data_IF_784469126311
#
_entry.id   IF_784469126311
#
_cell.length_a   1.000
_cell.length_b   1.000
_cell.length_c   1.000
_cell.angle_alpha   90.00
_cell.angle_beta   90.00
_cell.angle_gamma   90.00
#
_symmetry.space_group_name_H-M   'P 1'
#
loop_
_entity.id
_entity.type
_entity.pdbx_description
1 polymer ?
#
# COMPACT_ATOMS: atom_id res chain seq x y z
N UNK A 1 34.39 -50.89 -0.61
CA UNK A 1 34.22 -49.72 -1.10
C UNK A 1 32.54 -49.96 -1.68
N UNK A 2 31.46 -50.27 -1.66
CA UNK A 2 29.93 -50.31 -1.77
C UNK A 2 29.48 -49.41 -0.59
N UNK A 3 30.08 -49.31 0.61
CA UNK A 3 29.51 -48.48 1.28
C UNK A 3 29.60 -47.43 1.62
N UNK A 4 30.72 -47.07 1.07
CA UNK A 4 30.67 -45.29 1.02
C UNK A 4 29.87 -44.82 0.06
N UNK A 5 29.29 -44.97 -0.85
CA UNK A 5 28.17 -44.19 -1.77
C UNK A 5 27.16 -44.37 -1.04
N UNK A 6 26.12 -45.28 -0.67
CA UNK A 6 25.07 -44.88 0.16
C UNK A 6 25.01 -44.30 1.54
N UNK A 7 26.63 -44.01 2.14
CA UNK A 7 26.00 -42.97 2.96
C UNK A 7 26.01 -41.26 2.55
N UNK A 8 26.75 -41.15 0.94
CA UNK A 8 27.06 -39.72 0.43
C UNK A 8 25.96 -39.62 0.20
N UNK A 9 24.84 -40.20 -0.48
CA UNK A 9 23.64 -40.16 -1.08
C UNK A 9 22.65 -39.94 0.15
N UNK A 10 22.63 -40.62 1.07
CA UNK A 10 21.50 -39.84 2.01
C UNK A 10 22.10 -39.06 2.92
N UNK A 11 23.25 -38.17 2.70
CA UNK A 11 23.28 -37.27 3.37
C UNK A 11 23.00 -35.83 2.28
N UNK A 12 23.62 -36.32 1.29
CA UNK A 12 22.94 -35.25 0.02
C UNK A 12 21.07 -35.04 0.17
N UNK A 13 20.52 -36.04 0.17
CA UNK A 13 18.94 -35.89 0.67
C UNK A 13 18.76 -35.09 1.57
N UNK A 14 19.32 -35.48 2.95
CA UNK A 14 18.90 -34.71 4.41
C UNK A 14 19.57 -33.45 3.86
N UNK A 15 20.57 -32.90 3.42
CA UNK A 15 20.61 -31.41 2.74
C UNK A 15 19.64 -30.67 2.47
N UNK A 16 19.08 -31.21 1.40
CA UNK A 16 18.24 -30.77 0.79
C UNK A 16 16.55 -30.45 0.84
N UNK A 17 16.55 -31.83 2.10
CA UNK A 17 15.13 -31.71 2.57
C UNK A 17 15.40 -30.52 3.92
N UNK A 18 15.98 -30.00 3.93
CA UNK A 18 16.66 -29.05 5.32
C UNK A 18 16.84 -27.84 4.45
N UNK A 19 17.26 -27.40 3.51
CA UNK A 19 17.23 -26.15 2.73
C UNK A 19 15.72 -26.20 2.17
N UNK A 20 14.87 -27.02 1.67
CA UNK A 20 13.86 -26.67 1.84
C UNK A 20 12.58 -26.04 2.59
N UNK A 21 12.94 -27.26 4.15
CA UNK A 21 12.26 -26.28 5.10
C UNK A 21 12.47 -25.28 6.03
N UNK A 22 13.48 -24.54 5.37
CA UNK A 22 14.25 -22.88 5.61
C UNK A 22 13.10 -21.84 4.87
N UNK A 23 13.05 -22.25 3.86
CA UNK A 23 12.46 -21.40 2.98
C UNK A 23 10.71 -20.97 3.03
N UNK A 24 10.20 -22.25 3.59
CA UNK A 24 8.72 -22.06 3.59
C UNK A 24 7.86 -21.11 4.44
N UNK A 25 6.49 -20.41 4.23
CA UNK A 25 6.56 -19.01 5.12
C UNK A 25 6.74 -17.83 4.83
N UNK A 26 6.33 -17.30 6.11
CA UNK A 26 7.00 -15.90 5.74
C UNK A 26 7.96 -15.59 6.38
N UNK A 27 9.08 -15.38 5.65
CA UNK A 27 10.14 -14.65 6.09
C UNK A 27 11.05 -13.02 5.82
N UNK A 28 11.52 -12.38 6.85
CA UNK A 28 11.95 -11.14 6.80
C UNK A 28 13.79 -11.47 6.85
N UNK A 29 14.41 -10.33 6.01
CA UNK A 29 15.64 -9.99 5.80
C UNK A 29 15.90 -8.60 6.23
N UNK A 30 16.35 -8.59 7.11
CA UNK A 30 16.73 -6.45 7.04
C UNK A 30 18.05 -6.61 6.75
N UNK A 31 17.75 -5.52 5.84
CA UNK A 31 18.91 -5.03 4.38
C UNK A 31 19.74 -3.83 5.53
N UNK A 32 21.03 -3.87 4.94
CA UNK A 32 22.04 -3.15 5.49
C UNK A 32 21.47 -1.50 5.45
N UNK A 33 20.59 -0.76 4.73
CA UNK A 33 20.16 0.16 5.03
C UNK A 33 18.80 0.60 6.11
N UNK A 34 18.69 -0.89 6.79
CA UNK A 34 17.55 -0.86 7.75
C UNK A 34 16.45 -1.18 6.90
N UNK A 35 15.61 -1.42 5.78
CA UNK A 35 14.77 -1.40 5.28
C UNK A 35 14.63 -2.95 5.46
N UNK A 36 13.33 -3.61 5.53
CA UNK A 36 12.91 -4.89 5.83
C UNK A 36 12.27 -5.26 4.61
N UNK A 37 12.61 -6.59 3.82
CA UNK A 37 12.33 -7.69 2.73
C UNK A 37 11.18 -8.21 3.62
N UNK A 38 9.89 -8.74 2.67
CA UNK A 38 9.24 -9.84 3.09
C UNK A 38 9.05 -10.80 2.55
N UNK A 39 9.68 -11.88 2.50
CA UNK A 39 9.52 -12.74 1.84
C UNK A 39 8.46 -13.70 1.80
N UNK A 40 7.55 -15.01 0.93
CA UNK A 40 6.59 -15.47 1.16
C UNK A 40 7.25 -16.85 0.30
N UNK A 41 7.57 -18.19 1.02
CA UNK A 41 7.93 -19.44 0.41
C UNK A 41 9.05 -19.22 -0.43
N UNK A 42 10.24 -18.50 0.32
CA UNK A 42 11.32 -17.79 -0.31
C UNK A 42 11.18 -16.70 -1.73
N UNK A 43 10.23 -16.58 -2.36
CA UNK A 43 9.86 -15.55 -3.05
C UNK A 43 9.90 -13.74 -2.44
N UNK A 44 10.61 -13.30 -2.78
CA UNK A 44 9.95 -11.82 -2.56
C UNK A 44 8.41 -11.16 -2.83
N UNK A 45 7.80 -10.79 -1.65
CA UNK A 45 6.72 -10.20 -1.61
C UNK A 45 6.49 -8.63 -1.80
N UNK A 46 7.69 -8.02 -0.81
CA UNK A 46 7.68 -6.40 -0.35
C UNK A 46 8.40 -6.27 0.12
N UNK A 47 8.78 -4.90 0.59
CA UNK A 47 9.75 -4.63 1.61
C UNK A 47 9.25 -3.36 2.25
N UNK A 48 9.47 -3.12 3.48
CA UNK A 48 9.18 -1.93 4.28
C UNK A 48 9.93 -1.20 4.16
N UNK A 49 10.13 0.12 3.62
CA UNK A 49 10.90 1.44 3.68
C UNK A 49 11.00 2.21 4.98
N UNK A 50 12.07 1.81 5.42
CA UNK A 50 12.16 3.04 7.13
C UNK A 50 13.01 3.91 6.63
N UNK A 51 14.21 3.75 5.55
CA UNK A 51 14.88 5.01 5.30
C UNK A 51 14.00 5.48 4.46
N UNK A 52 14.15 6.90 5.24
CA UNK A 52 13.23 8.15 4.60
C UNK A 52 14.26 9.00 3.67
N UNK A 53 14.36 9.28 2.57
CA UNK A 53 15.12 10.40 1.62
C UNK A 53 14.30 11.14 1.45
N UNK A 54 14.66 12.09 0.66
CA UNK A 54 13.67 13.42 -0.21
C UNK A 54 12.53 12.85 -0.78
N UNK A 55 12.53 11.53 -1.53
CA UNK A 55 11.73 10.83 -2.25
C UNK A 55 10.15 10.55 -1.41
N UNK A 56 10.61 9.94 -0.59
CA UNK A 56 9.88 8.85 0.09
C UNK A 56 9.67 9.29 1.74
N UNK A 57 8.61 10.37 2.09
CA UNK A 57 8.19 11.41 3.44
C UNK A 57 7.23 10.24 4.10
N UNK A 58 7.12 9.03 4.50
CA UNK A 58 6.61 8.20 4.80
C UNK A 58 6.92 6.81 4.51
N UNK A 59 6.57 5.93 5.72
CA UNK A 59 6.47 4.42 5.49
C UNK A 59 5.71 4.30 4.76
N UNK A 60 6.47 3.05 3.49
CA UNK A 60 5.81 2.48 2.61
C UNK A 60 6.07 1.14 2.34
N UNK A 61 5.14 0.08 1.71
CA UNK A 61 5.24 -1.37 1.19
C UNK A 61 5.93 -1.24 -0.20
N UNK A 62 7.08 -1.12 -0.95
CA UNK A 62 7.14 -1.12 -1.66
C UNK A 62 8.40 -2.22 -2.54
N UNK A 63 8.05 -3.25 -3.55
CA UNK A 63 6.86 -3.18 -4.16
C UNK A 63 6.37 -3.89 -3.79
N UNK A 64 4.90 -4.09 -4.52
CA UNK A 64 3.96 -4.90 -4.40
C UNK A 64 4.22 -6.34 -5.47
N UNK A 65 4.37 -7.63 -5.38
CA UNK A 65 4.81 -8.52 -6.39
C UNK A 65 3.74 -9.75 -6.18
N UNK A 66 2.93 -10.30 -6.97
CA UNK A 66 1.74 -11.32 -7.18
C UNK A 66 3.12 -12.72 -6.92
N UNK A 67 2.44 -13.77 -6.95
CA UNK A 67 2.53 -15.15 -6.20
C UNK A 67 3.65 -15.69 -7.43
N UNK A 68 3.54 -15.12 -8.89
CA UNK A 68 4.41 -15.65 -10.41
C UNK A 68 4.86 -14.17 -10.67
N UNK A 69 5.36 -13.40 -9.50
CA UNK A 69 6.26 -12.48 -9.56
C UNK A 69 6.02 -10.85 -10.61
N UNK A 70 4.12 -10.56 -10.71
CA UNK A 70 4.13 -9.67 -11.14
C UNK A 70 4.23 -8.53 -10.12
N UNK A 71 4.84 -7.38 -10.98
CA UNK A 71 4.81 -6.07 -10.53
C UNK A 71 3.80 -5.20 -10.53
N UNK A 72 3.08 -5.12 -9.34
CA UNK A 72 1.53 -4.32 -9.28
C UNK A 72 1.80 -2.59 -8.99
N UNK A 73 3.13 -2.56 -8.41
CA UNK A 73 3.33 -0.92 -8.23
C UNK A 73 4.10 -0.64 -8.79
N UNK A 74 3.63 1.05 -9.43
CA UNK A 74 4.74 2.10 -10.25
C UNK A 74 6.13 1.90 -9.33
N UNK A 75 6.63 2.24 -9.87
CA UNK A 75 8.56 2.09 -10.14
C UNK A 75 8.85 3.94 -9.53
N UNK A 76 8.12 4.88 -10.24
CA UNK A 76 8.20 6.43 -10.44
C UNK A 76 7.85 6.63 -8.96
N UNK A 77 8.94 7.42 -7.74
CA UNK A 77 10.20 7.52 -8.42
C UNK A 77 11.17 7.12 -7.71
N UNK A 78 10.77 6.09 -6.77
CA UNK A 78 11.79 5.07 -5.98
C UNK A 78 12.62 3.93 -6.88
N UNK A 79 12.26 3.84 -8.03
CA UNK A 79 12.52 2.90 -9.21
C UNK A 79 11.91 3.10 -10.42
N UNK A 80 12.06 4.18 -11.24
CA UNK A 80 11.76 4.31 -12.69
C UNK A 80 12.09 3.35 -13.66
N UNK A 81 10.93 3.11 -14.13
CA UNK A 81 10.50 2.01 -15.64
C UNK A 81 9.78 3.05 -16.87
N UNK A 82 10.38 2.60 -17.53
CA UNK A 82 9.90 3.06 -18.92
C UNK A 82 8.46 3.21 -19.08
N UNK A 83 7.67 4.41 -19.30
CA UNK A 83 6.25 4.35 -20.16
C UNK A 83 5.33 4.35 -18.47
N UNK A 84 6.09 4.80 -17.38
CA UNK A 84 5.26 5.28 -16.39
C UNK A 84 4.96 6.86 -16.62
N UNK A 85 4.21 7.31 -15.49
CA UNK A 85 3.50 8.37 -15.44
C UNK A 85 4.57 8.95 -13.60
N UNK A 86 5.25 10.42 -14.29
CA UNK A 86 5.77 10.71 -12.99
C UNK A 86 4.90 11.63 -12.59
N UNK A 87 3.74 11.85 -12.50
CA UNK A 87 2.50 12.66 -11.76
C UNK A 87 2.76 12.17 -10.56
N UNK A 88 2.48 13.11 -9.46
CA UNK A 88 2.11 12.36 -8.05
C UNK A 88 3.46 12.00 -7.38
N UNK A 89 4.66 12.09 -7.40
CA UNK A 89 6.15 11.77 -6.67
C UNK A 89 6.10 11.22 -5.62
N UNK A 90 4.88 12.04 -4.49
CA UNK A 90 4.97 11.30 -3.14
C UNK A 90 3.43 10.03 -3.36
N UNK A 91 3.39 9.53 -4.31
CA UNK A 91 2.40 8.11 -4.23
C UNK A 91 3.48 7.23 -4.53
N UNK A 92 3.39 6.40 -3.40
CA UNK A 92 4.77 5.28 -3.15
C UNK A 92 4.33 3.88 -3.34
N UNK A 93 4.08 3.20 -3.52
CA UNK A 93 3.96 1.36 -2.76
C UNK A 93 2.82 1.79 -2.37
N UNK A 94 2.59 0.49 -1.27
CA UNK A 94 1.76 1.11 -0.36
C UNK A 94 1.62 1.59 0.36
N UNK A 95 0.92 2.81 1.26
CA UNK A 95 1.19 3.80 2.44
C UNK A 95 -0.29 3.80 3.22
N UNK A 96 -0.03 4.54 4.57
CA UNK A 96 -0.86 5.98 4.81
C UNK A 96 -0.65 6.77 5.27
N UNK A 97 -1.81 8.22 4.80
CA UNK A 97 -1.66 9.60 5.48
C UNK A 97 -2.27 9.91 5.34
N UNK A 98 -2.50 11.58 5.62
CA UNK A 98 -3.35 12.28 5.69
C UNK A 98 -3.34 13.64 5.08
N UNK A 99 -3.96 14.23 4.67
CA UNK A 99 -4.06 15.43 3.72
C UNK A 99 -4.03 16.87 4.69
N UNK A 100 -4.81 16.72 5.87
CA UNK A 100 -5.15 17.64 6.61
C UNK A 100 -5.16 17.77 8.09
N UNK A 101 -4.18 17.09 8.76
CA UNK A 101 -4.17 17.08 10.34
C UNK A 101 -3.82 18.42 10.65
N UNK A 102 -4.45 19.27 11.49
CA UNK A 102 -4.28 20.39 12.12
C UNK A 102 -3.64 21.65 10.86
N UNK A 103 -4.27 21.09 9.94
CA UNK A 103 -4.13 22.15 8.86
C UNK A 103 -2.80 21.98 7.87
N UNK A 104 -1.86 20.89 8.70
CA UNK A 104 -0.42 20.22 7.85
C UNK A 104 -1.27 18.98 6.85
N UNK A 105 -0.52 19.34 5.88
CA UNK A 105 -0.34 18.23 4.58
C UNK A 105 0.69 17.15 4.76
N UNK A 106 0.73 15.79 5.51
CA UNK A 106 1.09 14.60 5.33
C UNK A 106 0.62 14.35 3.92
N UNK A 107 -0.06 14.53 2.75
CA UNK A 107 -0.32 13.93 1.77
C UNK A 107 0.72 13.79 0.74
N UNK A 108 0.56 15.39 0.39
CA UNK A 108 1.21 15.46 -0.57
C UNK A 108 2.93 16.20 -0.39
N UNK A 109 3.57 15.76 0.25
CA UNK A 109 4.75 15.84 0.48
C UNK A 109 5.30 14.99 -0.36
N UNK A 110 6.51 15.85 -0.47
CA UNK A 110 7.39 15.51 -1.74
C UNK A 110 8.86 16.31 -1.99
N UNK A 111 9.39 15.59 -2.49
CA UNK A 111 10.73 16.50 -3.22
C UNK A 111 10.93 17.66 -3.51
N UNK A 112 9.31 17.61 -4.55
CA UNK A 112 9.12 19.23 -4.71
C UNK A 112 8.87 19.88 -4.20
N UNK A 113 8.43 19.52 -3.11
CA UNK A 113 7.82 20.61 -1.73
C UNK A 113 8.99 21.27 -1.53
N UNK A 114 10.28 21.04 -1.31
CA UNK A 114 11.72 21.37 -1.05
C UNK A 114 11.52 22.82 -1.78
N UNK A 115 11.67 22.43 -3.24
CA UNK A 115 12.05 23.54 -4.39
C UNK A 115 10.84 24.67 -4.44
N UNK A 116 9.76 24.07 -4.32
CA UNK A 116 8.57 25.01 -4.79
C UNK A 116 7.54 25.29 -3.98
N UNK A 117 7.82 25.02 -2.73
CA UNK A 117 6.46 24.72 -1.43
C UNK A 117 7.15 25.44 -0.29
N UNK A 118 6.47 25.85 0.48
CA UNK A 118 6.68 26.38 1.49
C UNK A 118 6.81 25.33 2.70
N UNK A 119 8.05 24.29 3.52
CA UNK A 119 7.81 23.10 3.75
C UNK A 119 7.43 23.30 5.76
N UNK A 120 7.00 24.32 5.76
CA UNK A 120 6.38 24.29 7.07
C UNK A 120 5.00 24.27 7.02
N UNK A 121 3.96 23.82 6.27
CA UNK A 121 2.67 23.46 5.96
C UNK A 121 2.37 21.56 5.30
N UNK A 122 3.60 21.66 5.37
CA UNK A 122 3.68 20.09 5.25
C UNK A 122 4.12 18.69 6.39
N UNK A 123 3.90 18.07 6.77
CA UNK A 123 3.90 17.03 7.47
C UNK A 123 5.03 15.48 7.17
N UNK A 124 5.86 14.79 7.89
CA UNK A 124 6.63 14.20 8.02
C UNK A 124 6.04 12.99 8.91
N UNK A 125 5.66 11.66 7.80
CA UNK A 125 5.49 10.52 8.89
C UNK A 125 6.85 9.68 8.75
N UNK A 126 7.56 9.56 9.90
CA UNK A 126 8.89 9.14 10.54
C UNK A 126 8.82 8.25 11.17
N UNK A 127 9.43 6.95 10.49
CA UNK A 127 9.80 5.63 11.49
C UNK A 127 10.76 5.96 12.38
N UNK A 128 10.02 5.09 13.57
CA UNK A 128 10.88 5.38 15.21
C UNK A 128 11.57 3.82 15.09
N UNK A 129 10.87 3.19 15.64
CA UNK A 129 10.99 1.27 15.61
C UNK A 129 10.12 0.28 14.56
N UNK A 130 11.17 -1.23 14.85
CA UNK A 130 10.39 -1.85 14.94
C UNK A 130 10.13 -2.29 16.03
N UNK A 131 8.75 -3.06 16.42
CA UNK A 131 8.59 -3.16 17.74
C UNK A 131 8.63 -4.63 17.50
N UNK A 132 8.15 -5.84 16.41
CA UNK A 132 7.68 -6.96 16.62
C UNK A 132 8.37 -7.43 14.95
N UNK A 133 9.17 -8.43 15.14
CA UNK A 133 9.82 -8.87 13.88
C UNK A 133 9.39 -10.28 13.79
N UNK A 134 7.97 -11.21 13.67
CA UNK A 134 8.14 -12.21 13.69
C UNK A 134 7.83 -13.39 12.64
N UNK A 135 8.46 -13.77 11.88
CA UNK A 135 8.55 -15.26 10.76
C UNK A 135 7.14 -16.01 10.91
N UNK A 136 7.41 -16.84 10.70
CA UNK A 136 6.23 -18.27 10.59
C UNK A 136 5.79 -19.05 9.38
N UNK A 137 5.63 -20.16 9.65
CA UNK A 137 5.21 -21.06 8.41
C UNK A 137 3.90 -20.64 7.86
N UNK A 138 2.75 -19.76 8.17
CA UNK A 138 1.46 -19.66 7.85
C UNK A 138 1.46 -18.18 7.37
N UNK A 139 1.72 -17.29 8.25
CA UNK A 139 1.70 -15.88 8.45
C UNK A 139 3.17 -15.32 9.35
N UNK A 140 3.57 -14.19 8.69
CA UNK A 140 5.03 -13.35 9.88
C UNK A 140 3.71 -12.22 10.07
N UNK A 141 4.67 -11.29 10.89
CA UNK A 141 4.66 -10.34 11.48
C UNK A 141 5.49 -8.90 11.56
N UNK A 142 5.33 -8.02 11.36
CA UNK A 142 5.84 -6.90 11.57
C UNK A 142 5.30 -6.15 12.42
N UNK A 143 5.81 -5.13 13.47
CA UNK A 143 5.14 -4.57 14.05
C UNK A 143 5.99 -2.96 13.86
N UNK A 144 5.12 -1.91 13.96
CA UNK A 144 6.28 -0.54 13.97
C UNK A 144 5.53 0.37 14.74
N UNK A 145 6.33 1.29 14.40
CA UNK A 145 6.20 2.54 15.68
C UNK A 145 6.81 4.00 14.32
N UNK A 146 6.30 4.56 13.97
CA UNK A 146 6.11 5.98 13.88
C UNK A 146 5.89 7.10 13.84
N UNK A 147 6.13 8.25 14.43
CA UNK A 147 5.08 9.51 14.61
C UNK A 147 5.07 10.57 13.44
N UNK A 148 4.39 11.18 13.27
CA UNK A 148 4.06 12.45 12.67
C UNK A 148 4.32 13.90 13.09
N UNK A 149 4.99 14.14 11.94
CA UNK A 149 5.90 15.42 12.44
C UNK A 149 4.97 16.53 11.67
N UNK A 150 4.93 17.93 12.41
CA UNK A 150 4.87 19.09 11.50
C UNK A 150 6.24 19.24 10.96
N UNK A 151 6.37 20.49 9.62
CA UNK A 151 7.50 21.20 9.45
C UNK A 151 8.50 20.36 9.05
N UNK A 152 7.65 19.68 7.84
CA UNK A 152 8.91 18.27 7.46
C UNK A 152 9.50 17.95 8.09
N UNK A 153 9.26 17.42 9.13
CA UNK A 153 9.73 16.66 10.34
C UNK A 153 10.75 17.31 11.32
N UNK A 154 11.01 18.91 11.29
CA UNK A 154 11.46 19.91 12.57
C UNK A 154 10.47 19.99 13.32
N UNK A 155 9.27 20.04 13.25
CA UNK A 155 8.20 20.70 13.87
C UNK A 155 7.72 19.39 15.10
N UNK A 156 6.37 19.95 15.84
CA UNK A 156 6.43 18.71 16.87
C UNK A 156 5.84 17.39 16.23
N UNK A 157 5.50 16.28 17.46
CA UNK A 157 5.26 14.97 17.04
C UNK A 157 3.56 15.51 17.35
N UNK A 158 2.78 15.35 16.31
CA UNK A 158 1.63 15.63 16.83
C UNK A 158 0.70 13.88 17.03
N UNK A 159 0.85 13.10 16.10
CA UNK A 159 0.36 11.65 16.63
C UNK A 159 1.71 10.51 16.16
N UNK A 160 1.53 9.42 17.86
CA UNK A 160 2.07 8.08 17.40
C UNK A 160 1.33 7.45 16.61
N UNK A 161 1.97 6.57 15.61
CA UNK A 161 1.51 5.94 14.84
C UNK A 161 2.00 4.50 15.45
N UNK A 162 1.19 3.51 15.73
CA UNK A 162 1.23 1.64 15.74
C UNK A 162 0.44 1.45 14.86
N UNK A 163 1.63 0.39 14.33
CA UNK A 163 1.33 -0.19 12.74
C UNK A 163 1.76 -1.79 12.73
N UNK A 164 0.82 -2.35 12.66
CA UNK A 164 1.02 -4.19 12.88
C UNK A 164 0.80 -4.88 10.99
N UNK A 165 1.56 -5.24 10.80
CA UNK A 165 1.48 -5.99 8.85
C UNK A 165 1.79 -7.16 9.91
N UNK A 166 0.19 -7.87 8.76
CA UNK A 166 0.13 -9.48 8.74
C UNK A 166 0.24 -10.15 7.78
N UNK A 167 1.56 -10.16 7.44
CA UNK A 167 2.17 -11.01 5.81
C UNK A 167 1.49 -12.99 5.59
N UNK A 168 0.98 -13.33 4.66
CA UNK A 168 0.48 -14.39 4.49
C UNK A 168 -0.04 -14.87 3.03
N UNK A 169 -0.21 -16.32 3.10
CA UNK A 169 -0.93 -16.65 2.14
C UNK A 169 -2.55 -16.98 2.06
N UNK A 170 -3.02 -16.77 0.79
CA UNK A 170 -4.16 -17.03 0.80
C UNK A 170 -4.86 -17.47 -0.46
N UNK A 171 -5.84 -18.62 -0.65
CA UNK A 171 -6.36 -19.44 -1.71
C UNK A 171 -6.61 -18.58 -2.83
N UNK A 172 -6.86 -16.69 -2.40
CA UNK A 172 -6.74 -16.11 -3.65
C UNK A 172 -4.97 -15.63 -4.06
N UNK A 173 -4.20 -15.97 -3.64
CA UNK A 173 -2.70 -15.44 -3.69
C UNK A 173 -2.32 -15.01 -2.35
N UNK A 174 -2.18 -13.61 -1.98
CA UNK A 174 -0.98 -13.23 -1.06
C UNK A 174 -1.90 -11.95 -0.55
N UNK A 175 -1.22 -11.81 1.06
CA UNK A 175 -2.16 -11.10 1.75
C UNK A 175 -1.23 -9.83 2.51
N UNK A 176 -1.71 -8.91 3.04
CA UNK A 176 -1.40 -8.14 3.85
C UNK A 176 -2.48 -7.70 4.72
N UNK A 177 -2.71 -7.77 5.80
CA UNK A 177 -3.51 -7.07 6.75
C UNK A 177 -2.45 -5.66 7.27
N UNK A 178 -3.31 -4.79 7.30
CA UNK A 178 -2.86 -3.90 7.85
C UNK A 178 -3.87 -3.61 8.82
N UNK A 179 -3.55 -3.13 10.25
CA UNK A 179 -3.46 -2.94 11.86
C UNK A 179 -2.97 -1.12 11.98
N UNK A 180 -3.94 -0.42 12.00
CA UNK A 180 -2.62 1.10 12.43
C UNK A 180 -3.76 1.75 13.39
N UNK A 181 -2.90 1.92 14.42
CA UNK A 181 -3.65 3.06 15.59
C UNK A 181 -2.93 4.40 15.61
N UNK A 182 -3.34 5.32 15.69
CA UNK A 182 -3.15 6.78 15.77
C UNK A 182 -3.08 7.04 16.96
N UNK A 183 -2.41 7.91 17.90
CA UNK A 183 -2.68 8.37 19.16
C UNK A 183 -2.26 9.66 19.02
N UNK A 184 -3.35 10.57 19.64
CA UNK A 184 -2.96 12.20 19.87
C UNK A 184 -2.14 12.40 21.13
N UNK A 185 -0.91 13.21 20.67
CA UNK A 185 0.17 13.29 21.60
C UNK A 185 0.21 14.75 21.90
N UNK A 186 -0.82 15.97 21.20
CA UNK A 186 -0.74 17.02 21.57
C UNK A 186 -2.31 17.27 22.35
N UNK A 187 -2.53 18.49 22.42
CA UNK A 187 -4.32 18.60 23.43
C UNK A 187 -5.29 18.50 22.34
N UNK A 188 -4.92 18.43 21.24
CA UNK A 188 -6.24 18.21 19.94
C UNK A 188 -5.41 17.78 18.50
N UNK A 189 -5.82 16.70 18.03
CA UNK A 189 -6.01 16.45 16.64
C UNK A 189 -6.96 16.12 15.91
N UNK A 190 -6.67 17.35 15.02
CA UNK A 190 -8.23 17.35 13.82
C UNK A 190 -7.70 16.93 12.33
N UNK A 191 -8.19 16.44 12.02
CA UNK A 191 -8.52 15.59 10.94
C UNK A 191 -9.70 16.24 10.32
N UNK A 192 -9.13 17.20 9.43
CA UNK A 192 -10.59 18.08 8.18
C UNK A 192 -10.52 16.78 7.59
N UNK A 193 -12.17 16.84 7.27
CA UNK A 193 -12.46 15.82 5.85
C UNK A 193 -11.64 16.48 4.60
N UNK A 194 -10.93 15.93 4.06
CA UNK A 194 -10.45 15.93 3.00
C UNK A 194 -10.33 14.31 1.85
N UNK A 195 -10.07 15.29 0.48
CA UNK A 195 -10.32 13.86 -0.61
C UNK A 195 -8.97 12.88 -0.45
N UNK A 196 -7.40 13.42 0.46
CA UNK A 196 -6.82 12.88 0.09
C UNK A 196 -6.19 12.08 1.42
N UNK A 197 -6.64 10.50 1.45
CA UNK A 197 -6.29 10.04 2.24
C UNK A 197 -7.02 8.79 2.22
N UNK A 198 -6.59 7.53 2.47
CA UNK A 198 -5.89 7.30 3.86
C UNK A 198 -5.15 6.38 3.93
N UNK A 199 -5.55 4.99 3.65
CA UNK A 199 -4.62 4.05 2.79
C UNK A 199 -5.13 3.69 1.22
N UNK A 200 -3.26 4.07 0.75
CA UNK A 200 -3.60 4.29 -0.74
C UNK A 200 -2.29 3.14 -1.53
N UNK A 201 -2.43 2.73 -2.83
CA UNK A 201 -1.55 2.36 -3.40
C UNK A 201 -1.59 3.19 -4.83
N UNK A 202 -0.25 3.29 -5.36
CA UNK A 202 0.21 3.83 -7.04
C UNK A 202 0.33 2.35 -7.68
N UNK A 203 -0.43 2.10 -8.43
CA UNK A 203 -0.25 0.94 -8.84
C UNK A 203 0.26 1.29 -10.77
N UNK A 204 1.24 0.36 -11.26
CA UNK A 204 1.78 0.09 -12.64
C UNK A 204 1.23 0.53 -13.70
N UNK A 205 1.91 1.11 -14.45
CA UNK A 205 0.87 1.56 -15.90
C UNK A 205 -0.22 0.42 -16.55
N UNK A 206 0.29 -0.73 -16.38
CA UNK A 206 -0.73 -2.10 -16.90
C UNK A 206 -1.81 -1.82 -16.35
N UNK A 207 -2.26 -1.17 -15.27
CA UNK A 207 -3.50 -1.63 -14.16
C UNK A 207 -3.91 -0.29 -14.18
N UNK A 208 -3.47 0.73 -15.02
CA UNK A 208 -4.42 2.32 -14.82
C UNK A 208 -5.20 1.70 -16.05
N UNK A 209 -6.23 2.77 -16.02
CA UNK A 209 -7.17 3.16 -16.89
C UNK A 209 -6.88 3.77 -18.42
N UNK A 210 -7.34 2.80 -19.66
CA UNK A 210 -6.65 3.62 -20.87
C UNK A 210 -7.52 4.98 -20.97
N UNK A 211 -6.31 6.16 -21.29
CA UNK A 211 -6.84 7.32 -21.18
C UNK A 211 -6.19 8.16 -22.63
N UNK A 212 -7.26 9.12 -22.94
CA UNK A 212 -6.71 9.63 -23.98
C UNK A 212 -5.93 11.15 -23.97
N UNK A 213 -5.98 11.42 -22.36
CA UNK A 213 -5.23 12.73 -22.09
C UNK A 213 -3.66 12.39 -22.03
N UNK A 214 -3.34 13.83 -22.51
CA UNK A 214 -1.38 13.91 -22.44
C UNK A 214 -0.67 14.05 -21.52
N UNK A 215 0.10 13.42 -21.01
CA UNK A 215 0.66 13.19 -19.86
C UNK A 215 2.63 12.98 -19.99
N UNK A 216 2.55 12.93 -19.01
CA UNK A 216 4.20 12.97 -18.71
C UNK A 216 4.69 11.75 -18.44
N UNK A 217 5.71 10.65 -19.06
CA UNK A 217 6.23 9.71 -18.85
C UNK A 217 7.44 9.17 -18.69
N UNK A 218 8.38 7.87 -18.07
CA UNK A 218 9.91 8.28 -18.13
C UNK A 218 9.77 7.40 -19.71
N UNK A 219 10.89 7.36 -20.04
CA UNK A 219 11.46 6.86 -21.50
C UNK A 219 11.86 5.35 -20.68
N UNK A 220 12.88 4.85 -21.49
CA UNK A 220 13.79 3.44 -21.34
C UNK A 220 14.86 4.01 -20.36
N UNK A 221 15.54 5.11 -20.36
CA UNK A 221 16.56 5.59 -19.73
C UNK A 221 15.94 6.60 -18.39
N UNK A 222 14.46 6.69 -18.06
CA UNK A 222 14.15 7.11 -17.13
C UNK A 222 14.18 8.52 -17.03
N UNK A 223 14.23 9.14 -18.47
CA UNK A 223 14.05 10.38 -18.92
C UNK A 223 12.62 11.01 -18.98
N UNK A 224 11.95 12.30 -18.78
CA UNK A 224 10.58 12.85 -19.03
C UNK A 224 10.42 12.96 -19.91
N UNK A 225 9.73 12.47 -20.43
CA UNK A 225 8.97 12.60 -22.09
C UNK A 225 7.79 12.91 -22.07
N UNK A 226 7.22 13.95 -22.85
CA UNK A 226 5.94 14.68 -23.14
C UNK A 226 5.22 13.58 -24.10
N UNK A 227 4.34 12.65 -24.02
CA UNK A 227 3.37 12.09 -24.92
C UNK A 227 2.42 13.04 -25.53
N UNK A 228 1.73 13.47 -26.24
CA UNK A 228 0.36 14.36 -26.59
C UNK A 228 -0.91 13.27 -26.73
N UNK A 229 -0.24 11.91 -26.86
CA UNK A 229 -0.92 11.18 -27.08
C UNK A 229 -1.03 9.80 -26.61
N UNK A 230 -1.81 9.10 -25.37
CA UNK A 230 -1.80 7.92 -24.88
C UNK A 230 -1.38 6.79 -25.62
N UNK A 231 -0.31 6.02 -25.72
CA UNK A 231 -0.54 4.84 -26.04
C UNK A 231 -1.04 4.00 -25.05
N UNK A 232 -2.30 3.46 -25.39
CA UNK A 232 -2.78 2.42 -23.90
C UNK A 232 -2.67 1.30 -24.61
N UNK A 233 -1.86 0.48 -25.28
CA UNK A 233 -1.07 -1.20 -25.44
C UNK A 233 -0.76 -1.47 -23.98
N UNK A 234 -1.56 -2.76 -23.12
CA UNK A 234 -1.16 -3.20 -22.00
C UNK A 234 -1.68 -2.72 -20.82
N UNK A 235 -2.59 -1.36 -21.68
CA UNK A 235 -3.49 -0.61 -20.19
C UNK A 235 -4.34 -1.03 -19.92
N UNK A 236 -4.84 -1.95 -18.95
CA UNK A 236 -5.73 -3.17 -18.91
C UNK A 236 -6.89 -3.09 -17.47
N UNK A 237 -6.48 -2.06 -16.66
CA UNK A 237 -7.16 -1.34 -15.22
C UNK A 237 -8.65 -1.63 -15.22
N UNK A 238 -9.04 -1.92 -14.21
CA UNK A 238 -10.50 -1.82 -14.25
C UNK A 238 -11.19 -2.22 -12.50
N UNK A 239 -11.39 -1.43 -12.15
CA UNK A 239 -11.76 -1.54 -10.61
C UNK A 239 -13.17 -2.12 -10.87
N UNK A 240 -13.50 -2.32 -10.21
CA UNK A 240 -14.83 -3.29 -9.43
C UNK A 240 -15.23 -3.19 -7.94
N UNK A 241 -16.35 -2.48 -7.24
CA UNK A 241 -16.86 -2.22 -5.75
C UNK A 241 -17.56 -3.32 -6.07
N UNK A 242 -18.08 -2.95 -4.54
CA UNK A 242 -18.81 -4.45 -3.52
C UNK A 242 -20.57 -4.10 -4.21
N UNK A 243 -20.24 -2.75 -4.48
CA UNK A 243 -21.72 -2.35 -5.26
C UNK A 243 -21.75 -2.78 -6.36
N UNK A 244 -20.96 -3.51 -7.71
CA UNK A 244 -21.27 -3.58 -8.83
C UNK A 244 -21.02 -2.26 -9.61
N UNK A 245 -20.30 -1.13 -8.99
CA UNK A 245 -19.86 -0.27 -9.96
C UNK A 245 -18.42 -0.30 -10.28
N UNK A 246 -17.84 0.36 -11.64
CA UNK A 246 -16.49 -0.45 -12.24
C UNK A 246 -16.57 1.40 -12.72
N UNK A 247 -14.88 0.83 -12.76
CA UNK A 247 -14.39 1.52 -13.71
C UNK A 247 -14.14 2.89 -13.13
N UNK A 248 -13.98 4.24 -13.51
CA UNK A 248 -13.71 5.57 -13.06
C UNK A 248 -14.60 5.91 -12.20
N UNK A 249 -16.02 5.35 -12.48
CA UNK A 249 -17.78 5.57 -11.41
C UNK A 249 -17.63 5.40 -9.84
N UNK A 250 -16.48 4.22 -9.47
CA UNK A 250 -16.39 4.09 -7.98
C UNK A 250 -15.64 5.49 -7.43
N UNK A 251 -15.19 6.22 -7.63
CA UNK A 251 -14.98 7.42 -7.20
C UNK A 251 -15.86 8.18 -6.58
N UNK A 252 -15.63 8.42 -5.51
CA UNK A 252 -16.69 9.16 -4.45
C UNK A 252 -17.97 8.28 -3.63
N UNK A 253 -18.03 7.00 -4.36
CA UNK A 253 -18.61 5.90 -4.11
C UNK A 253 -18.47 5.44 -3.01
N UNK A 254 -19.50 3.94 -1.68
CA UNK A 254 -18.80 3.55 -0.49
C UNK A 254 -18.97 2.52 -0.79
N UNK A 255 -18.28 1.84 -0.56
CA UNK A 255 -17.66 -0.34 -0.95
C UNK A 255 -17.46 -0.69 0.39
N UNK A 256 -17.65 -1.70 0.69
CA UNK A 256 -16.91 -2.57 1.67
C UNK A 256 -15.78 -2.92 0.70
N UNK A 257 -15.84 -3.25 -0.41
CA UNK A 257 -14.27 -3.73 -0.89
C UNK A 257 -14.13 -2.65 -1.85
N UNK A 258 -13.03 -2.97 -2.99
CA UNK A 258 -13.04 -2.36 -3.48
C UNK A 258 -11.89 -3.35 -4.90
N UNK A 259 -12.12 -3.85 -5.96
CA UNK A 259 -10.91 -4.70 -6.70
C UNK A 259 -10.35 -3.75 -8.19
N UNK A 260 -9.24 -3.67 -7.62
CA UNK A 260 -8.59 -3.18 -9.18
C UNK A 260 -7.93 -4.17 -10.09
N UNK A 261 -8.39 -4.81 -10.91
CA UNK A 261 -7.81 -6.20 -11.79
C UNK A 261 -7.66 -5.69 -13.16
N UNK A 262 -6.60 -6.48 -14.19
CA UNK A 262 -5.81 -6.22 -15.25
C UNK A 262 -5.37 -7.54 -15.67
N UNK A 263 -4.25 -7.21 -16.90
CA UNK A 263 -3.19 -8.11 -17.38
C UNK A 263 -2.21 -7.12 -17.17
N UNK A 264 -1.13 -7.99 -16.60
CA UNK A 264 0.55 -7.83 -16.72
C UNK A 264 1.34 -8.80 -17.29
N UNK A 265 2.02 -8.66 -18.79
CA UNK A 265 2.22 -9.58 -19.49
C UNK A 265 1.68 -10.91 -19.90
N UNK A 266 0.25 -10.58 -20.18
CA UNK A 266 -1.03 -11.11 -20.78
C UNK A 266 -1.62 -12.41 -19.36
N UNK A 267 -1.28 -12.21 -18.33
CA UNK A 267 -1.44 -13.13 -16.97
C UNK A 267 -2.23 -12.11 -16.00
N UNK A 268 -3.75 -12.48 -15.73
CA UNK A 268 -4.56 -12.16 -15.00
C UNK A 268 -3.48 -11.46 -13.83
N UNK A 269 -4.23 -10.36 -13.00
CA UNK A 269 -3.30 -9.85 -11.83
C UNK A 269 -4.71 -8.96 -11.01
N UNK A 270 -4.97 -9.01 -9.75
CA UNK A 270 -5.45 -8.13 -8.95
C UNK A 270 -5.06 -7.55 -7.74
N UNK A 271 -5.38 -6.46 -7.07
CA UNK A 271 -5.69 -5.87 -5.78
C UNK A 271 -6.65 -5.74 -5.48
N UNK A 272 -7.25 -6.38 -3.84
CA UNK A 272 -8.11 -6.16 -3.72
C UNK A 272 -8.46 -5.29 -2.24
N UNK A 273 -8.89 -4.20 -1.97
CA UNK A 273 -8.76 -3.74 -0.68
C UNK A 273 -9.89 -4.26 0.28
N UNK A 274 -10.11 -4.40 1.29
CA UNK A 274 -11.05 -4.76 2.27
C UNK A 274 -11.24 -4.16 3.27
N UNK A 275 -12.27 -2.78 3.62
CA UNK A 275 -12.47 -2.19 4.34
C UNK A 275 -13.02 -3.06 5.53
N UNK A 276 -13.09 -2.24 7.24
CA UNK A 276 -13.28 -3.40 8.01
C UNK A 276 -14.35 -2.83 8.89
N UNK A 277 -15.34 -3.37 9.05
CA UNK A 277 -16.57 -2.55 9.81
C UNK A 277 -16.25 -1.73 11.33
N UNK A 278 -15.39 -2.02 11.90
CA UNK A 278 -15.11 -1.20 12.81
C UNK A 278 -13.86 0.50 12.29
N UNK A 279 -13.85 0.41 11.03
CA UNK A 279 -13.27 1.47 10.61
C UNK A 279 -14.33 2.73 10.52
N UNK A 280 -13.88 3.65 11.11
CA UNK A 280 -14.55 4.80 11.58
C UNK A 280 -15.30 5.03 9.24
N UNK A 281 -16.40 6.03 9.41
CA UNK A 281 -17.50 5.72 8.88
C UNK A 281 -17.76 4.67 7.73
N UNK A 282 -17.27 3.27 7.74
CA UNK A 282 -17.39 2.33 7.72
C UNK A 282 -18.86 2.02 6.96
N UNK A 283 -19.42 1.55 5.62
CA UNK A 283 -18.12 1.48 4.25
C UNK A 283 -17.47 2.51 4.23
N UNK A 284 -16.21 2.57 3.74
CA UNK A 284 -15.48 3.77 3.47
C UNK A 284 -15.74 4.47 2.30
N UNK A 285 -15.67 5.45 1.89
CA UNK A 285 -15.47 6.10 0.60
C UNK A 285 -13.89 5.47 -0.32
N UNK A 286 -14.12 5.86 -1.73
CA UNK A 286 -13.07 5.75 -2.70
C UNK A 286 -12.36 6.69 -3.10
N UNK A 287 -11.33 7.02 -3.09
CA UNK A 287 -10.82 7.77 -4.06
C UNK A 287 -9.61 7.08 -4.58
N UNK A 288 -10.51 6.09 -5.34
CA UNK A 288 -9.89 5.65 -6.38
C UNK A 288 -9.77 6.15 -8.45
N UNK A 289 -8.79 6.32 -8.60
CA UNK A 289 -8.59 6.83 -9.86
C UNK A 289 -7.83 6.29 -10.97
N UNK A 290 -8.66 6.51 -12.61
CA UNK A 290 -7.77 5.70 -13.58
C UNK A 290 -6.43 6.01 -13.81
N UNK A 291 -5.87 7.30 -13.50
CA UNK A 291 -4.09 7.76 -13.33
C UNK A 291 -3.27 6.38 -12.54
N UNK A 292 -4.07 5.29 -11.74
CA UNK A 292 -3.70 4.09 -10.94
C UNK A 292 -3.21 5.07 -9.25
N UNK A 293 -4.24 5.67 -8.90
CA UNK A 293 -4.39 5.89 -6.97
C UNK A 293 -5.34 5.10 -7.04
N UNK A 294 -5.17 4.08 -6.45
CA UNK A 294 -6.16 3.18 -5.41
C UNK A 294 -6.36 3.72 -3.89
N UNK A 295 -6.99 4.49 -3.38
CA UNK A 295 -7.35 4.99 -2.44
C UNK A 295 -8.76 4.71 -1.73
N UNK A 296 -8.77 4.02 -0.13
CA UNK A 296 -9.58 3.81 0.72
C UNK A 296 -9.50 5.09 1.50
N UNK A 297 -10.76 6.46 1.90
CA UNK A 297 -10.62 7.37 2.74
C UNK A 297 -11.81 7.47 3.59
N UNK A 298 -11.81 6.89 4.85
CA UNK A 298 -12.96 6.92 5.56
C UNK A 298 -13.04 8.26 6.28
N UNK A 299 -12.38 9.27 6.07
CA UNK A 299 -12.10 10.52 6.79
C UNK A 299 -12.97 11.98 5.42
N UNK A 300 -12.89 11.43 4.33
CA UNK A 300 -13.23 12.64 3.20
C UNK A 300 -14.78 12.53 3.11
N UNK A 301 -15.48 12.42 4.17
CA UNK A 301 -16.88 12.07 3.89
C UNK A 301 -17.68 13.88 3.31
N UNK A 302 -17.29 14.85 3.87
CA UNK A 302 -17.59 16.05 3.53
C UNK A 302 -17.42 16.12 1.75
N UNK A 303 -16.32 15.77 1.63
CA UNK A 303 -15.61 16.07 -0.05
C UNK A 303 -16.81 15.55 -1.18
N UNK A 304 -16.19 13.83 -0.73
CA UNK A 304 -17.16 12.44 -1.25
C UNK A 304 -18.67 12.65 -1.53
N UNK A 305 -19.42 13.18 -0.64
CA UNK A 305 -20.64 12.87 -0.14
C UNK A 305 -21.31 14.61 -0.88
N UNK A 306 -20.81 15.92 -1.44
CA UNK A 306 -20.60 16.87 -1.84
C UNK A 306 -21.57 17.52 -0.73
N UNK A 307 -20.55 17.71 0.46
CA UNK A 307 -21.14 18.31 1.59
C UNK A 307 -22.29 18.07 2.52
N UNK A 308 -23.02 16.75 2.14
CA UNK A 308 -24.56 16.06 2.70
C UNK A 308 -23.80 15.63 3.49
N UNK A 309 -22.13 15.00 3.98
CA UNK A 309 -22.17 14.01 4.95
C UNK A 309 -20.70 14.76 5.31
N UNK A 310 -19.95 14.87 7.16
CA UNK A 310 -19.34 15.57 7.57
C UNK A 310 -18.79 14.39 9.02
N UNK A 311 -17.24 13.85 8.97
CA UNK A 311 -17.26 13.62 9.41
C UNK A 311 -16.03 14.41 10.60
N UNK A 312 -14.99 15.03 9.99
CA UNK A 312 -14.32 16.19 11.03
C UNK A 312 -13.82 15.41 12.19
N UNK A 313 -13.36 14.07 11.98
CA UNK A 313 -12.46 13.81 13.11
C UNK A 313 -11.42 14.35 14.24
N UNK A 314 -12.34 14.21 15.21
CA UNK A 314 -10.86 14.88 16.45
C UNK A 314 -11.00 14.31 17.36
N UNK A 315 -9.06 14.23 17.69
CA UNK A 315 -8.30 13.39 18.91
C UNK A 315 -8.44 14.61 20.21
N UNK A 316 -8.66 13.91 21.47
CA UNK A 316 -7.69 14.67 22.40
C UNK A 316 -6.70 13.90 22.86
N UNK A 317 -5.69 14.56 24.03
CA UNK A 317 -4.68 14.04 23.91
C UNK A 317 -4.68 12.75 24.30
N UNK A 318 -4.07 11.89 24.00
CA UNK A 318 -4.16 10.46 24.46
C UNK A 318 -5.54 9.41 24.10
N UNK A 319 -6.56 10.30 23.01
CA UNK A 319 -7.26 9.37 22.25
C UNK A 319 -6.70 8.71 21.27
N UNK A 320 -7.33 7.59 20.70
CA UNK A 320 -6.83 6.83 19.77
C UNK A 320 -8.18 6.52 18.66
N UNK A 321 -7.37 6.32 17.38
CA UNK A 321 -8.27 5.86 16.39
C UNK A 321 -7.50 4.76 15.55
N UNK A 322 -8.73 3.83 15.35
CA UNK A 322 -7.83 2.62 14.77
C UNK A 322 -8.20 2.09 13.31
N UNK A 323 -7.35 1.89 12.40
CA UNK A 323 -7.93 1.64 10.95
C UNK A 323 -7.56 0.03 10.79
N UNK A 324 -8.22 -0.58 9.85
CA UNK A 324 -8.26 -1.78 9.42
C UNK A 324 -8.26 -2.23 8.20
N UNK A 325 -7.46 -2.72 7.54
CA UNK A 325 -7.51 -2.79 5.75
C UNK A 325 -6.79 -4.40 5.69
N UNK A 326 -7.89 -5.10 5.16
CA UNK A 326 -6.87 -6.31 3.88
C UNK A 326 -6.48 -6.06 2.73
N UNK A 327 -5.56 -6.20 2.33
CA UNK A 327 -4.99 -5.95 1.31
C UNK A 327 -4.57 -7.92 0.64
N UNK A 328 -5.46 -7.97 -0.44
CA UNK A 328 -4.77 -8.93 -1.47
C UNK A 328 -4.50 -8.83 -2.27
N UNK A 329 -3.58 -9.55 -2.52
CA UNK A 329 -2.39 -9.43 -3.75
C UNK A 329 -2.80 -10.73 -4.69
N UNK A 330 -3.54 -10.77 -5.80
CA UNK A 330 -3.65 -12.14 -7.14
C UNK A 330 -3.12 -11.78 -8.12
N UNK A 331 -2.96 -13.69 -8.57
CA UNK A 331 -2.80 -13.82 -10.10
C UNK A 331 -3.90 -14.37 -10.37
N UNK A 332 -4.94 -13.64 -9.96
CA UNK A 332 -6.72 -14.15 -10.57
C UNK A 332 -7.32 -13.10 -10.59
N UNK A 333 -8.74 -12.54 -10.83
CA UNK A 333 -9.59 -11.63 -11.05
C UNK A 333 -11.03 -12.41 -10.34
N UNK A 334 -10.95 -12.79 -9.03
CA UNK A 334 -11.90 -12.95 -7.84
C UNK A 334 -13.26 -12.69 -8.16
N UNK A 335 -14.23 -12.83 -8.88
CA UNK A 335 -15.93 -12.08 -8.83
C UNK A 335 -16.24 -11.67 -7.33
N UNK A 336 -17.04 -10.93 -7.85
CA UNK A 336 -17.91 -9.95 -6.30
C UNK A 336 -18.50 -11.38 -5.09
N UNK A 337 -18.98 -12.69 -5.40
CA UNK A 337 -19.61 -13.81 -4.76
C UNK A 337 -18.32 -14.33 -3.80
N UNK A 338 -16.78 -14.21 -4.45
CA UNK A 338 -15.62 -14.66 -3.63
C UNK A 338 -15.25 -13.12 -2.75
N UNK A 339 -15.66 -12.38 -3.05
CA UNK A 339 -14.89 -11.04 -2.52
C UNK A 339 -16.12 -10.76 -1.28
N UNK A 340 -17.08 -11.09 -1.62
CA UNK A 340 -18.13 -10.72 -0.52
C UNK A 340 -17.94 -11.36 0.75
N UNK A 341 -17.67 -13.23 0.38
CA UNK A 341 -17.35 -14.06 1.54
C UNK A 341 -16.04 -13.30 2.35
N UNK A 342 -14.98 -12.59 1.77
CA UNK A 342 -13.39 -12.57 2.00
C UNK A 342 -13.90 -11.56 2.95
N UNK A 343 -14.39 -10.12 2.47
CA UNK A 343 -15.03 -9.17 3.23
C UNK A 343 -15.53 -9.52 4.20
N UNK A 344 -16.59 -10.70 4.40
CA UNK A 344 -17.18 -11.19 5.49
C UNK A 344 -16.40 -11.86 7.00
N UNK A 345 -15.58 -12.80 6.11
CA UNK A 345 -14.93 -13.40 6.82
C UNK A 345 -13.63 -12.28 7.53
N UNK A 346 -12.98 -11.39 7.07
CA UNK A 346 -11.98 -10.00 7.34
C UNK A 346 -12.96 -9.32 8.71
N UNK A 347 -14.54 -8.93 8.41
CA UNK A 347 -14.83 -8.12 9.39
C UNK A 347 -14.99 -9.27 10.57
N UNK A 348 -14.52 -10.25 10.53
CA UNK A 348 -15.02 -10.57 11.91
C UNK A 348 -13.61 -11.30 12.67
N UNK A 349 -12.73 -10.31 12.48
CA UNK A 349 -11.53 -10.45 12.79
C UNK A 349 -11.25 -9.16 13.96
#
# INVERSE_FOLDING_TARGET
MKNLKAVVLILSFISSVMLKSQNEGVTFNTLPNKDIEVKINGKLFTQYFISQNEEVKKPVLYPLITENGQLLTRGYPVAPRAGERIDHPHHVGLWLNYGKVNGIDYWNNSREILTSGDPKNYGLVKHQAVTKLKPGKEKGVLSIRAGWYEEDGKGKEVLEENTTFVFGTHPLGRYIDRVTTLKALVESVYFKDDKEGMIAIRVSRELEHPSNKPEIFTDAQGKETTVPVLNNVGVTGEYLSSEGIKGEEVWSTRAKWMRLGGMINNKPVSITMLDHPENASYPTYWHARGYGLFSANPLGANIFSKGKESLNLTLKKGEEVTFRYRILISDLLPDSAILNKEAAAFGKK
#
